data_IF_066865437593
#
_entry.id   IF_066865437593
#
_cell.length_a   1.000
_cell.length_b   1.000
_cell.length_c   1.000
_cell.angle_alpha   90.00
_cell.angle_beta   90.00
_cell.angle_gamma   90.00
#
_symmetry.space_group_name_H-M   'P 1'
#
loop_
_entity.id
_entity.type
_entity.pdbx_description
1 polymer ?
#
# COMPACT_ATOMS: atom_id res chain seq x y z
N UNK A 1 -7.90 10.66 -2.93
CA UNK A 1 -9.25 10.22 -3.00
C UNK A 1 -10.23 10.64 -1.70
N UNK A 2 -9.74 9.84 -1.01
CA UNK A 2 -10.24 9.75 0.45
C UNK A 2 -10.30 11.52 1.08
N UNK A 3 -9.74 12.49 0.61
CA UNK A 3 -9.54 14.23 1.14
C UNK A 3 -10.90 14.70 0.40
N UNK A 4 -10.49 14.48 -1.38
CA UNK A 4 -11.58 14.66 -2.22
C UNK A 4 -12.93 14.62 -1.67
N UNK A 5 -13.12 13.31 -1.40
CA UNK A 5 -14.12 12.50 -1.26
C UNK A 5 -14.84 13.64 -0.05
N UNK A 6 -14.14 12.78 0.80
CA UNK A 6 -14.81 13.35 2.73
C UNK A 6 -14.60 14.85 2.45
N UNK A 7 -13.72 15.30 2.11
CA UNK A 7 -13.59 17.09 2.23
C UNK A 7 -15.14 17.99 1.94
N UNK A 8 -15.72 17.43 0.88
CA UNK A 8 -17.18 18.15 0.12
C UNK A 8 -18.04 17.52 1.68
N UNK A 9 -18.10 17.08 2.80
CA UNK A 9 -18.64 17.09 3.68
C UNK A 9 -18.90 17.81 5.31
N UNK A 10 -18.21 18.46 5.29
CA UNK A 10 -18.27 18.99 6.69
C UNK A 10 -18.84 20.38 6.16
N UNK A 11 -19.63 21.25 7.08
CA UNK A 11 -20.61 21.79 6.50
C UNK A 11 -19.92 23.62 7.30
N UNK A 12 -18.49 23.16 7.45
CA UNK A 12 -17.57 24.63 7.95
C UNK A 12 -17.02 24.83 6.63
N UNK A 13 -17.05 25.94 6.21
CA UNK A 13 -16.22 26.14 4.81
C UNK A 13 -15.05 26.19 5.35
N UNK A 14 -13.91 26.48 6.25
CA UNK A 14 -12.64 26.43 6.53
C UNK A 14 -12.49 24.80 6.73
N UNK A 15 -13.03 24.15 7.17
CA UNK A 15 -12.58 22.49 7.01
C UNK A 15 -13.06 22.21 5.76
N UNK A 16 -13.68 22.65 4.35
CA UNK A 16 -13.28 22.44 3.19
C UNK A 16 -12.34 22.86 2.74
N UNK A 17 -11.89 23.93 3.05
CA UNK A 17 -10.81 24.45 2.44
C UNK A 17 -9.57 23.90 2.67
N UNK A 18 -9.57 23.27 4.24
CA UNK A 18 -8.35 22.24 4.46
C UNK A 18 -7.74 21.12 3.70
N UNK A 19 -9.09 20.45 4.34
CA UNK A 19 -9.53 19.07 3.40
C UNK A 19 -8.98 18.92 1.80
N UNK A 20 -9.71 20.10 0.65
CA UNK A 20 -8.62 20.37 -0.33
C UNK A 20 -7.25 20.47 -0.16
N UNK A 21 -6.73 21.57 0.56
CA UNK A 21 -5.42 22.12 0.39
C UNK A 21 -4.61 20.55 0.82
N UNK A 22 -4.91 19.68 1.61
CA UNK A 22 -4.72 18.36 2.03
C UNK A 22 -4.34 17.26 1.00
N UNK A 23 -5.39 17.29 -0.02
CA UNK A 23 -5.68 16.62 -1.11
C UNK A 23 -4.44 17.16 -2.15
N UNK A 24 -4.29 18.22 -2.20
CA UNK A 24 -3.48 18.63 -3.24
C UNK A 24 -1.95 18.19 -2.72
N UNK A 25 -1.72 18.74 -1.44
CA UNK A 25 -0.37 17.87 -0.98
C UNK A 25 -0.20 16.30 -1.08
N UNK A 26 -1.22 15.80 -0.67
CA UNK A 26 -0.99 14.25 -1.25
C UNK A 26 -1.46 13.56 -2.62
N UNK A 27 -1.46 15.08 -3.65
CA UNK A 27 -1.29 14.12 -5.12
C UNK A 27 -0.13 14.70 -5.44
N UNK A 28 1.00 16.04 -4.97
CA UNK A 28 2.06 15.95 -5.01
C UNK A 28 2.73 15.11 -4.11
N UNK A 29 2.61 14.66 -3.07
CA UNK A 29 3.45 13.37 -2.50
C UNK A 29 3.48 12.04 -3.47
N UNK A 30 2.05 12.30 -3.94
CA UNK A 30 1.97 10.40 -4.95
C UNK A 30 3.41 11.25 -6.56
N UNK A 31 2.88 11.96 -6.90
CA UNK A 31 3.73 12.44 -7.86
C UNK A 31 5.62 12.22 -7.55
N UNK A 32 5.83 13.13 -6.64
CA UNK A 32 6.96 12.80 -5.99
C UNK A 32 7.54 11.28 -5.67
N UNK A 33 6.99 10.60 -5.17
CA UNK A 33 7.08 9.01 -5.09
C UNK A 33 7.30 8.16 -6.40
N UNK A 34 6.43 8.64 -7.16
CA UNK A 34 6.26 7.91 -8.62
C UNK A 34 7.77 8.66 -9.43
N UNK A 35 8.02 9.76 -9.07
CA UNK A 35 9.39 9.87 -9.64
C UNK A 35 10.57 9.33 -9.45
N UNK A 36 10.42 8.72 -7.79
CA UNK A 36 11.44 7.54 -7.55
C UNK A 36 12.13 6.41 -8.35
N UNK A 37 10.61 6.06 -8.46
CA UNK A 37 10.68 4.58 -9.64
C UNK A 37 11.61 4.47 -10.44
N UNK A 38 12.54 3.48 -10.66
CA UNK A 38 12.88 2.90 -12.13
C UNK A 38 12.61 3.21 -13.29
N UNK A 39 12.29 4.39 -14.13
CA UNK A 39 11.80 4.01 -15.38
C UNK A 39 11.91 3.19 -16.24
N UNK A 40 13.01 2.12 -15.97
CA UNK A 40 13.36 0.92 -16.83
C UNK A 40 12.23 -0.32 -16.63
N UNK A 41 11.56 -0.09 -15.46
CA UNK A 41 11.05 -1.53 -14.48
C UNK A 41 9.59 -1.53 -15.56
N UNK A 42 9.79 -2.62 -15.82
CA UNK A 42 8.63 -2.95 -16.86
C UNK A 42 7.08 -3.20 -15.45
N UNK A 43 5.96 -2.75 -16.23
CA UNK A 43 4.76 -2.70 -15.94
C UNK A 43 4.41 -3.98 -14.79
N UNK A 44 5.09 -5.51 -14.90
CA UNK A 44 4.56 -6.57 -14.47
C UNK A 44 5.81 -6.60 -13.43
N UNK A 45 6.97 -6.18 -13.40
CA UNK A 45 7.97 -6.61 -12.48
C UNK A 45 7.21 -4.73 -11.33
N UNK A 46 6.71 -3.96 -11.46
CA UNK A 46 6.05 -3.00 -10.77
C UNK A 46 4.72 -3.87 -9.77
N UNK A 47 4.10 -4.44 -10.38
CA UNK A 47 2.95 -4.94 -9.97
C UNK A 47 3.34 -6.27 -9.22
N UNK A 48 4.39 -7.63 -9.23
CA UNK A 48 4.54 -7.95 -8.62
C UNK A 48 5.15 -7.02 -6.93
N UNK A 49 6.09 -6.08 -7.36
CA UNK A 49 6.39 -5.14 -5.67
C UNK A 49 5.23 -4.51 -5.23
N UNK A 50 4.44 -4.16 -5.89
CA UNK A 50 3.09 -3.87 -5.13
C UNK A 50 2.58 -4.85 -4.27
N UNK A 51 1.89 -5.83 -5.03
CA UNK A 51 1.31 -6.90 -4.65
C UNK A 51 2.06 -7.45 -3.04
N UNK A 52 3.37 -7.79 -3.12
CA UNK A 52 4.06 -7.98 -2.24
C UNK A 52 4.40 -6.91 -0.55
N UNK A 53 4.51 -5.51 -1.39
CA UNK A 53 4.04 -4.40 -0.39
C UNK A 53 3.17 -4.87 0.21
N UNK A 54 1.89 -4.80 -0.50
CA UNK A 54 0.29 -4.69 0.09
C UNK A 54 0.60 -6.16 1.07
N UNK A 55 1.34 -7.30 1.25
CA UNK A 55 1.32 -8.14 1.78
C UNK A 55 1.80 -8.17 2.87
N UNK A 56 2.73 -7.46 3.18
CA UNK A 56 3.73 -6.94 3.94
C UNK A 56 3.02 -5.96 4.97
N UNK A 57 2.21 -5.00 3.88
CA UNK A 57 1.16 -3.69 5.25
C UNK A 57 -0.06 -4.53 6.38
N UNK A 58 -0.99 -5.52 5.39
CA UNK A 58 -1.76 -6.43 5.84
C UNK A 58 -1.27 -7.13 6.88
N UNK A 59 -0.05 -8.09 6.74
CA UNK A 59 0.98 -8.55 7.28
C UNK A 59 1.11 -8.10 8.66
N UNK A 60 1.63 -6.85 8.53
CA UNK A 60 1.66 -5.84 9.45
C UNK A 60 1.03 -5.44 10.42
N UNK A 61 -0.50 -5.67 9.79
CA UNK A 61 -1.45 -5.04 10.15
C UNK A 61 -2.03 -5.82 11.64
N UNK A 62 -2.05 -7.26 10.90
CA UNK A 62 -2.96 -8.79 11.44
C UNK A 62 -1.57 -8.55 12.59
N UNK A 63 -0.53 -8.41 12.67
CA UNK A 63 0.76 -8.97 13.66
C UNK A 63 0.22 -7.87 15.01
N UNK A 64 0.30 -6.02 14.65
CA UNK A 64 -0.03 -5.15 15.75
C UNK A 64 -1.13 -4.73 16.13
N UNK A 65 -2.63 -5.51 15.03
CA UNK A 65 -4.03 -5.39 15.49
C UNK A 65 -4.09 -6.00 17.03
N UNK A 66 -5.14 -5.57 17.93
CA UNK A 66 -5.47 -5.84 19.54
C UNK A 66 -6.87 -6.47 19.37
N UNK A 67 -7.98 -5.74 18.34
CA UNK A 67 -9.15 -6.24 18.41
C UNK A 67 -9.26 -7.64 17.32
N UNK A 68 -9.76 -8.48 18.17
CA UNK A 68 -9.66 -9.94 17.26
C UNK A 68 -10.67 -10.03 15.96
N UNK A 69 -11.61 -8.94 15.94
CA UNK A 69 -12.50 -8.45 15.01
C UNK A 69 -11.92 -8.11 13.97
N UNK A 70 -11.32 -6.48 14.02
CA UNK A 70 -10.46 -5.96 13.54
C UNK A 70 -9.32 -6.92 12.72
N UNK A 71 -8.92 -7.65 13.52
CA UNK A 71 -7.11 -8.98 12.60
C UNK A 71 -7.91 -9.46 12.05
N UNK A 72 -9.18 -9.95 12.32
CA UNK A 72 -10.03 -11.36 11.37
C UNK A 72 -9.88 -10.56 9.49
N UNK A 73 -10.08 -9.09 9.56
CA UNK A 73 -10.58 -8.08 8.61
C UNK A 73 -9.00 -8.37 7.75
N UNK A 74 -8.01 -8.00 8.33
CA UNK A 74 -6.35 -7.98 7.89
C UNK A 74 -5.69 -9.44 7.28
N UNK A 75 -6.81 -10.63 8.04
CA UNK A 75 -6.24 -11.75 7.79
C UNK A 75 -7.01 -12.42 6.69
N UNK A 76 -8.11 -11.80 6.15
CA UNK A 76 -9.00 -11.84 4.89
C UNK A 76 -8.00 -11.02 3.94
N UNK A 77 -7.90 -9.58 4.07
CA UNK A 77 -7.16 -8.59 3.58
C UNK A 77 -5.60 -9.71 2.88
N UNK A 78 -4.88 -10.02 3.61
CA UNK A 78 -3.39 -10.42 3.88
C UNK A 78 -4.02 -11.72 2.56
N UNK A 79 -4.84 -12.77 2.85
CA UNK A 79 -5.19 -13.92 2.04
C UNK A 79 -5.58 -13.48 0.50
N UNK A 80 -6.41 -11.99 0.61
CA UNK A 80 -6.41 -11.79 -0.91
C UNK A 80 -5.60 -10.91 -1.68
N UNK A 81 -4.64 -10.57 -0.69
CA UNK A 81 -2.85 -10.20 -1.21
C UNK A 81 -2.47 -10.71 -1.96
N UNK A 82 -2.24 -11.90 -0.90
CA UNK A 82 -1.23 -13.15 -1.42
C UNK A 82 -1.43 -13.73 -3.00
N UNK A 83 -2.73 -14.37 -3.10
CA UNK A 83 -3.71 -14.24 -4.52
C UNK A 83 -3.51 -13.37 -5.61
N UNK A 84 -3.56 -12.48 -5.09
CA UNK A 84 -2.78 -11.34 -6.37
C UNK A 84 -1.60 -11.47 -6.72
N UNK A 85 -0.62 -11.48 -5.08
CA UNK A 85 0.79 -11.72 -5.88
C UNK A 85 1.08 -12.92 -6.37
N UNK A 86 0.31 -14.01 -6.09
CA UNK A 86 0.63 -15.10 -6.96
C UNK A 86 0.17 -14.97 -8.41
N UNK A 87 -1.06 -14.32 -8.87
CA UNK A 87 -1.14 -14.04 -10.36
C UNK A 87 -0.43 -13.07 -11.13
N UNK A 88 0.28 -12.04 -10.77
CA UNK A 88 0.84 -11.02 -10.66
C UNK A 88 2.49 -11.74 -10.96
N UNK A 89 2.85 -12.73 -10.13
CA UNK A 89 4.12 -13.07 -10.03
C UNK A 89 3.95 -14.66 -11.35
N UNK A 90 2.70 -15.12 -11.76
CA UNK A 90 2.05 -16.39 -12.35
C UNK A 90 2.53 -15.08 -13.84
N UNK A 91 1.98 -13.93 -14.11
CA UNK A 91 1.93 -13.20 -14.87
C UNK A 91 3.07 -12.48 -15.43
N UNK A 92 4.26 -12.41 -15.01
CA UNK A 92 5.33 -11.93 -14.97
C UNK A 92 6.35 -12.71 -15.76
N UNK A 93 6.00 -14.16 -15.13
CA UNK A 93 6.91 -15.31 -15.41
C UNK A 93 6.18 -15.98 -16.94
N UNK A 94 5.10 -15.57 -17.36
CA UNK A 94 4.87 -15.86 -18.61
C UNK A 94 4.81 -15.28 -19.61
N UNK A 95 4.90 -13.87 -19.14
CA UNK A 95 5.24 -12.59 -20.26
C UNK A 95 6.25 -12.08 -20.44
N UNK A 96 7.19 -12.16 -19.18
CA UNK A 96 8.35 -11.54 -19.28
C UNK A 96 9.89 -12.94 -18.83
N UNK A 97 8.82 -13.55 -18.67
CA UNK A 97 9.83 -15.30 -18.51
C UNK A 97 10.98 -14.83 -17.31
N UNK A 98 10.27 -13.68 -16.52
CA UNK A 98 11.29 -13.55 -14.69
C UNK A 98 10.75 -14.08 -13.95
N UNK A 99 11.56 -14.80 -13.10
CA UNK A 99 10.96 -15.57 -11.79
C UNK A 99 11.11 -14.28 -10.98
N UNK A 100 9.80 -14.51 -10.00
CA UNK A 100 9.14 -12.89 -9.20
C UNK A 100 10.03 -13.39 -7.66
N UNK A 101 10.36 -14.98 -7.20
CA UNK A 101 11.39 -14.99 -6.11
C UNK A 101 12.62 -14.73 -6.34
N UNK A 102 13.06 -14.16 -7.69
CA UNK A 102 14.46 -13.19 -8.12
C UNK A 102 14.62 -11.99 -7.33
N UNK A 103 13.34 -11.29 -7.33
CA UNK A 103 12.78 -10.08 -7.11
C UNK A 103 12.62 -9.58 -5.69
N UNK A 104 11.98 -10.66 -4.90
CA UNK A 104 11.10 -10.68 -3.88
C UNK A 104 12.19 -10.47 -2.12
N UNK A 105 13.15 -11.77 -2.87
CA UNK A 105 14.13 -11.83 -2.00
C UNK A 105 13.33 -12.63 -0.92
N UNK A 106 14.24 -13.19 0.31
CA UNK A 106 13.87 -14.15 1.61
C UNK A 106 12.49 -14.03 1.90
N UNK A 107 11.39 -13.04 1.88
CA UNK A 107 10.55 -12.48 2.55
C UNK A 107 10.17 -11.10 3.61
N UNK A 108 9.41 -11.09 4.62
CA UNK A 108 9.87 -9.97 5.54
C UNK A 108 10.52 -10.19 6.69
N UNK A 109 11.03 -9.74 7.07
CA UNK A 109 12.11 -9.84 7.70
C UNK A 109 11.50 -8.89 9.52
N UNK A 110 10.73 -8.16 9.04
CA UNK A 110 9.52 -7.36 10.81
C UNK A 110 8.64 -6.94 10.53
N UNK A 111 7.46 -6.55 11.04
CA UNK A 111 6.22 -5.98 10.91
C UNK A 111 6.63 -4.84 11.17
N UNK A 112 5.54 -3.85 10.37
CA UNK A 112 5.76 -2.19 10.72
C UNK A 112 5.39 -1.63 12.05
N UNK A 113 5.80 -0.88 12.80
CA UNK A 113 5.37 -0.95 14.00
C UNK A 113 5.19 0.57 14.14
N UNK A 114 4.36 1.05 14.71
CA UNK A 114 3.46 2.06 14.85
C UNK A 114 3.99 2.84 16.17
N UNK A 115 4.70 3.65 16.20
CA UNK A 115 5.02 4.73 16.84
C UNK A 115 3.68 5.89 17.50
N UNK A 116 3.87 6.37 18.80
CA UNK A 116 2.68 7.29 19.20
C UNK A 116 3.67 8.43 18.77
N UNK A 117 1.83 9.13 17.68
CA UNK A 117 2.48 10.30 17.30
C UNK A 117 2.76 11.56 18.28
N UNK A 118 3.01 11.50 19.58
CA UNK A 118 2.84 12.41 20.65
C UNK A 118 4.81 12.43 20.82
N UNK A 119 5.61 11.27 20.35
CA UNK A 119 6.75 11.52 20.05
C UNK A 119 7.58 12.75 19.48
N UNK A 120 6.99 13.42 18.42
CA UNK A 120 7.35 14.32 18.11
C UNK A 120 7.13 15.88 18.45
#
# INVERSE_FOLDING_TARGET
NYYMNFGNRPTDPLARALYLEIAEIEEQHVTHYESCLDPTMSWLTNWVLHENHECWLYWSFMQTEIDPRIKRIWELHLAMEIEHLRIAAQALEEIEGKDAAELLGPGFEAAMTFEEKKAY
#
